data_IF_964294700604
#
_entry.id   IF_964294700604
#
_cell.length_a   1.000
_cell.length_b   1.000
_cell.length_c   1.000
_cell.angle_alpha   90.00
_cell.angle_beta   90.00
_cell.angle_gamma   90.00
#
_symmetry.space_group_name_H-M   'P 1'
#
loop_
_entity.id
_entity.type
_entity.pdbx_description
1 polymer ?
#
# COMPACT_ATOMS: atom_id res chain seq x y z
N UNK A 1 -26.53 3.07 5.69
CA UNK A 1 -25.72 3.77 4.74
C UNK A 1 -24.43 2.88 5.30
N UNK A 2 -23.51 2.41 4.25
CA UNK A 2 -22.43 1.44 4.63
C UNK A 2 -20.99 2.69 4.44
N UNK A 3 -20.36 1.81 5.21
CA UNK A 3 -18.69 3.30 5.49
C UNK A 3 -18.04 1.98 4.98
N UNK A 4 -16.53 2.30 4.17
CA UNK A 4 -16.03 2.03 3.76
C UNK A 4 -14.61 2.37 4.40
N UNK A 5 -14.05 1.43 5.33
CA UNK A 5 -12.74 2.00 6.10
C UNK A 5 -11.39 1.88 5.13
N UNK A 6 -10.99 2.33 4.58
CA UNK A 6 -9.64 2.62 4.16
C UNK A 6 -8.05 2.30 5.10
N UNK A 7 -7.48 1.48 5.30
CA UNK A 7 -6.32 1.61 6.08
C UNK A 7 -5.21 0.94 5.12
N UNK A 8 -4.28 2.11 5.75
CA UNK A 8 -3.22 1.71 5.16
C UNK A 8 -2.52 0.78 6.05
N UNK A 9 -1.26 0.45 5.41
CA UNK A 9 -0.39 -0.99 6.16
C UNK A 9 0.61 -0.31 7.42
N UNK A 10 0.83 -0.74 8.23
CA UNK A 10 1.45 -0.35 9.28
C UNK A 10 3.02 -0.32 8.26
N UNK A 11 3.66 0.49 9.69
CA UNK A 11 5.02 1.00 8.99
C UNK A 11 5.92 -0.71 8.57
N UNK A 12 6.22 -0.27 7.15
CA UNK A 12 7.14 -1.77 6.71
C UNK A 12 8.58 -1.47 6.71
N UNK A 13 9.31 -2.09 6.86
CA UNK A 13 10.70 -2.76 7.19
C UNK A 13 11.65 -1.96 6.03
N UNK A 14 12.18 -0.84 6.14
CA UNK A 14 12.54 0.13 4.91
C UNK A 14 13.96 -0.08 5.44
N UNK A 15 14.95 -0.59 4.32
CA UNK A 15 16.29 -0.90 4.39
C UNK A 15 16.31 -2.31 4.89
N UNK A 16 15.63 -2.90 4.97
CA UNK A 16 15.82 -4.46 4.92
C UNK A 16 15.82 -5.35 4.00
N UNK A 17 16.55 -6.33 3.54
CA UNK A 17 16.56 -7.27 2.71
C UNK A 17 14.74 -7.24 2.04
N UNK A 18 14.16 -7.51 3.06
CA UNK A 18 13.03 -8.03 2.75
C UNK A 18 11.81 -6.55 3.43
N UNK A 19 11.91 -5.96 2.12
CA UNK A 19 11.10 -4.42 2.43
C UNK A 19 9.60 -4.99 2.48
N UNK A 20 8.97 -5.97 2.19
CA UNK A 20 7.43 -6.27 2.22
C UNK A 20 7.40 -6.29 3.58
N UNK A 21 7.63 -6.53 3.98
CA UNK A 21 7.67 -7.42 5.93
C UNK A 21 6.94 -5.53 6.55
N UNK A 22 5.93 -5.71 7.59
CA UNK A 22 6.38 -5.24 8.51
C UNK A 22 6.79 -4.99 9.42
N UNK A 23 8.10 -3.82 9.90
CA UNK A 23 8.82 -3.49 11.12
C UNK A 23 7.97 -4.07 12.39
N UNK A 24 8.82 -4.07 13.48
CA UNK A 24 8.55 -4.16 14.97
C UNK A 24 6.95 -2.67 15.33
N UNK A 25 7.78 -1.60 15.09
CA UNK A 25 6.29 -0.71 14.81
C UNK A 25 4.99 -0.82 14.15
N UNK A 26 5.29 -1.43 12.58
CA UNK A 26 4.39 -1.81 12.10
C UNK A 26 3.44 -2.43 12.62
N UNK A 27 3.56 -3.74 13.11
CA UNK A 27 2.98 -4.66 14.01
C UNK A 27 2.00 -3.92 15.14
N UNK A 28 3.44 -3.17 16.08
CA UNK A 28 2.40 -2.32 17.38
C UNK A 28 0.92 -1.29 16.26
N UNK A 29 1.59 -0.97 15.35
CA UNK A 29 0.55 -0.30 14.99
C UNK A 29 -0.82 -0.52 14.65
N UNK A 30 -0.42 -2.05 13.89
CA UNK A 30 -1.66 -2.93 13.53
C UNK A 30 -2.34 -3.24 14.81
N UNK A 31 -1.85 -3.88 15.95
CA UNK A 31 -2.55 -4.12 17.26
C UNK A 31 -3.20 -2.70 18.08
N UNK A 32 -2.29 -1.49 18.41
CA UNK A 32 -3.49 -0.40 18.51
C UNK A 32 -4.34 -0.29 17.74
N UNK A 33 -4.48 -0.26 16.72
CA UNK A 33 -5.56 -0.12 15.58
C UNK A 33 -6.77 -1.22 16.06
N UNK A 34 -6.17 -2.72 15.75
CA UNK A 34 -7.24 -3.57 16.28
C UNK A 34 -8.24 -3.63 17.40
N UNK A 35 -7.36 -3.32 18.63
CA UNK A 35 -7.54 -2.53 19.65
C UNK A 35 -8.84 -1.50 19.86
N UNK A 36 -8.46 -0.50 18.79
CA UNK A 36 -9.19 0.35 18.50
C UNK A 36 -10.34 0.41 17.95
N UNK A 37 -10.40 -0.59 17.04
CA UNK A 37 -11.94 -0.90 16.07
C UNK A 37 -12.90 -1.38 16.82
N UNK A 38 -12.13 -2.55 17.90
CA UNK A 38 -12.75 -3.78 18.38
C UNK A 38 -13.44 -2.74 19.85
N UNK A 39 -13.64 -1.37 20.15
CA UNK A 39 -14.10 -0.90 20.97
C UNK A 39 -15.19 0.25 20.49
N UNK A 40 -15.21 0.73 18.81
CA UNK A 40 -15.11 1.64 18.49
C UNK A 40 -16.72 0.93 17.33
N UNK A 41 -16.20 0.06 16.39
CA UNK A 41 -17.02 -0.43 15.33
C UNK A 41 -16.94 -1.88 15.36
N UNK A 42 -17.65 -2.54 15.02
CA UNK A 42 -18.12 -4.39 14.40
C UNK A 42 -17.57 -4.43 12.88
N UNK A 43 -16.32 -4.58 12.44
CA UNK A 43 -16.13 -4.99 11.25
C UNK A 43 -17.09 -5.99 10.89
N UNK A 44 -18.01 -6.03 9.45
CA UNK A 44 -18.95 -7.47 8.62
C UNK A 44 -18.03 -7.43 8.06
N UNK A 45 -16.98 -7.20 7.12
CA UNK A 45 -16.41 -7.50 6.38
C UNK A 45 -14.76 -6.70 5.91
N UNK A 46 -13.85 -7.98 5.66
CA UNK A 46 -12.42 -7.56 5.84
C UNK A 46 -11.48 -7.73 4.78
N UNK A 47 -11.11 -7.09 3.96
CA UNK A 47 -10.79 -7.16 2.78
C UNK A 47 -9.14 -6.76 2.63
N UNK A 48 -8.08 -7.37 2.00
CA UNK A 48 -6.94 -7.19 1.89
C UNK A 48 -5.89 -7.21 0.45
N UNK A 49 -4.94 -6.36 0.20
CA UNK A 49 -4.16 -6.60 -1.03
C UNK A 49 -3.15 -7.95 -0.45
N UNK A 50 -2.48 -8.58 -1.47
CA UNK A 50 -1.78 -9.46 -1.29
C UNK A 50 -0.25 -9.31 -1.03
N UNK A 51 0.29 -8.23 -0.74
CA UNK A 51 1.41 -8.15 0.06
C UNK A 51 1.39 -8.43 1.23
N UNK A 52 2.59 -9.10 1.79
CA UNK A 52 3.05 -9.22 2.94
C UNK A 52 2.91 -8.25 3.78
N UNK A 53 3.19 -7.02 3.89
CA UNK A 53 3.20 -6.15 4.78
C UNK A 53 1.35 -5.92 4.82
N UNK A 54 0.36 -6.15 3.71
CA UNK A 54 -1.09 -6.37 4.12
C UNK A 54 -1.25 -7.19 4.91
N UNK A 55 -1.39 -8.37 5.07
CA UNK A 55 -1.35 -9.57 5.31
C UNK A 55 -0.91 -9.27 6.71
N UNK A 56 0.25 -9.01 7.22
CA UNK A 56 0.98 -9.28 8.30
C UNK A 56 0.33 -8.08 9.51
N UNK A 57 -0.36 -6.61 8.61
CA UNK A 57 -1.16 -5.81 9.23
C UNK A 57 -2.30 -6.38 9.41
N UNK A 58 -3.60 -7.14 8.92
CA UNK A 58 -4.51 -7.68 9.04
C UNK A 58 -4.16 -8.57 10.86
N UNK A 59 -3.30 -9.35 10.10
CA UNK A 59 -2.51 -10.20 11.63
C UNK A 59 -2.96 -9.61 12.66
N UNK A 60 -1.64 -8.46 12.84
CA UNK A 60 -1.70 -7.57 14.07
C UNK A 60 -3.06 -6.66 14.66
N UNK A 61 -3.90 -6.54 13.42
CA UNK A 61 -4.93 -6.35 13.80
C UNK A 61 -5.73 -7.20 14.60
N UNK A 62 -5.77 -8.02 14.15
CA UNK A 62 -6.56 -9.17 14.60
C UNK A 62 -5.92 -9.59 16.16
N UNK A 63 -4.54 -9.67 16.68
CA UNK A 63 -3.92 -9.72 17.90
C UNK A 63 -4.71 -8.56 18.27
N UNK A 64 -4.65 -7.72 18.22
CA UNK A 64 -5.34 -6.54 18.59
C UNK A 64 -6.83 -6.26 18.92
N UNK A 65 -7.35 -6.86 18.26
CA UNK A 65 -8.92 -7.20 18.42
C UNK A 65 -10.06 -7.71 19.05
N UNK A 66 -8.68 -9.09 19.12
CA UNK A 66 -9.58 -10.25 19.52
C UNK A 66 -10.09 -11.37 18.67
N UNK A 67 -11.40 -12.03 19.68
CA UNK A 67 -12.51 -13.09 18.86
C UNK A 67 -13.42 -11.82 18.06
N UNK A 68 -13.73 -12.64 16.52
CA UNK A 68 -14.80 -12.10 15.72
C UNK A 68 -14.25 -11.21 15.31
N UNK A 69 -12.57 -11.10 15.09
CA UNK A 69 -12.49 -10.01 13.48
C UNK A 69 -12.92 -10.94 12.22
N UNK A 70 -13.35 -10.43 10.71
CA UNK A 70 -13.91 -11.32 9.89
C UNK A 70 -12.37 -11.82 9.16
N UNK A 71 -12.64 -12.60 8.37
CA UNK A 71 -11.40 -13.61 7.61
C UNK A 71 -11.37 -12.24 6.15
N UNK A 72 -10.64 -12.32 5.89
CA UNK A 72 -10.03 -11.19 5.14
C UNK A 72 -9.82 -12.55 3.71
N UNK A 73 -10.94 -11.56 2.60
CA UNK A 73 -10.59 -11.62 1.49
C UNK A 73 -9.32 -10.62 0.83
N UNK A 74 -8.95 -11.40 -0.15
CA UNK A 74 -7.67 -11.13 -1.02
C UNK A 74 -8.10 -10.41 -2.38
N UNK A 75 -8.02 -9.40 -2.67
CA UNK A 75 -7.93 -8.58 -3.96
C UNK A 75 -6.82 -8.10 -4.10
N UNK A 76 -6.36 -8.48 -5.31
CA UNK A 76 -5.33 -8.25 -5.83
C UNK A 76 -5.26 -6.68 -6.62
N UNK A 77 -6.27 -6.32 -6.87
CA UNK A 77 -6.13 -4.95 -7.19
C UNK A 77 -6.04 -3.80 -6.44
N UNK A 78 -6.12 -4.32 -4.68
CA UNK A 78 -5.64 -3.82 -3.60
C UNK A 78 -3.95 -3.11 -3.64
N UNK A 79 -2.82 -4.05 -4.26
CA UNK A 79 -1.70 -4.23 -4.05
C UNK A 79 -1.22 -2.74 -5.03
N UNK A 80 -0.22 -2.11 -4.47
CA UNK A 80 0.40 -0.99 -4.17
C UNK A 80 1.24 -1.39 -5.52
N UNK A 81 1.26 -0.14 -6.59
CA UNK A 81 2.43 0.07 -7.66
C UNK A 81 4.02 -0.30 -7.65
N UNK A 82 4.41 -1.05 -7.98
CA UNK A 82 6.15 -1.34 -8.00
C UNK A 82 6.83 0.11 -8.48
N UNK A 83 7.03 0.68 -7.29
CA UNK A 83 7.69 2.14 -7.20
C UNK A 83 9.25 1.77 -7.77
N UNK A 84 9.96 0.29 -7.76
CA UNK A 84 11.25 0.16 -7.88
C UNK A 84 11.31 0.21 -10.04
N UNK A 85 9.98 -0.24 -10.54
CA UNK A 85 10.01 0.03 -11.86
C UNK A 85 9.87 1.45 -12.27
N UNK A 86 9.13 2.02 -11.30
CA UNK A 86 8.98 3.58 -11.40
C UNK A 86 9.96 4.56 -11.36
N UNK A 87 10.93 4.00 -10.06
CA UNK A 87 12.27 4.92 -10.44
C UNK A 87 13.11 4.18 -10.72
N UNK A 88 13.46 3.10 -11.75
CA UNK A 88 13.76 2.50 -12.95
C UNK A 88 13.65 3.46 -13.99
N UNK A 89 12.71 3.49 -14.35
CA UNK A 89 12.50 4.29 -15.69
C UNK A 89 12.27 5.84 -15.39
N UNK A 90 12.25 6.21 -14.41
CA UNK A 90 13.05 7.78 -14.49
C UNK A 90 14.52 8.06 -14.49
N UNK A 91 15.00 6.59 -13.70
CA UNK A 91 16.61 7.16 -13.51
C UNK A 91 17.03 5.46 -13.90
N UNK A 92 17.85 5.05 -14.89
CA UNK A 92 18.59 3.94 -14.78
C UNK A 92 19.32 3.38 -13.93
N UNK A 93 19.09 2.08 -13.64
CA UNK A 93 19.85 1.62 -11.92
C UNK A 93 18.67 1.44 -10.68
N UNK A 94 18.13 2.71 -10.73
CA UNK A 94 17.39 2.96 -9.43
C UNK A 94 16.47 2.04 -8.95
N UNK A 95 15.82 1.06 -10.05
CA UNK A 95 15.43 -0.04 -9.45
C UNK A 95 16.14 -1.50 -8.77
N UNK A 96 17.57 -1.09 -8.74
CA UNK A 96 18.05 -1.85 -8.32
C UNK A 96 18.85 -1.03 -6.38
N UNK A 97 18.36 -1.38 -5.60
CA UNK A 97 18.72 -0.38 -4.13
C UNK A 97 19.85 -0.64 -3.93
N UNK A 98 20.95 -1.40 -4.35
CA UNK A 98 22.42 -1.59 -3.96
C UNK A 98 23.19 -0.41 -5.17
N UNK A 99 22.60 -0.36 -6.50
CA UNK A 99 22.99 0.83 -7.35
C UNK A 99 22.89 2.27 -7.41
N UNK A 100 21.70 2.03 -6.29
CA UNK A 100 20.51 3.50 -5.87
C UNK A 100 21.17 4.03 -4.71
N UNK A 101 22.00 3.22 -3.67
CA UNK A 101 22.07 3.58 -3.08
C UNK A 101 24.04 3.81 -2.94
N UNK A 102 24.69 3.17 -3.73
CA UNK A 102 26.08 3.55 -4.47
C UNK A 102 25.69 5.18 -4.95
N UNK A 103 24.91 5.41 -5.62
CA UNK A 103 24.38 6.70 -6.62
C UNK A 103 24.16 7.77 -5.48
N UNK A 104 23.23 7.52 -4.33
CA UNK A 104 22.95 8.83 -3.46
C UNK A 104 24.40 8.44 -2.26
N UNK A 105 24.70 8.13 -1.76
CA UNK A 105 26.31 8.06 -0.90
C UNK A 105 26.90 9.07 -1.91
N UNK A 106 26.82 9.85 -2.90
CA UNK A 106 27.68 10.49 -3.68
C UNK A 106 26.87 12.01 -3.36
N UNK A 107 25.62 11.96 -3.22
CA UNK A 107 25.10 13.41 -2.53
C UNK A 107 25.29 14.12 -1.73
N UNK A 108 25.33 15.47 -1.44
CA UNK A 108 25.17 15.98 -0.07
C UNK A 108 24.54 15.76 0.99
N UNK A 109 23.10 15.42 0.59
CA UNK A 109 22.10 15.05 0.93
C UNK A 109 21.64 13.64 0.88
N UNK A 110 21.86 12.76 1.12
CA UNK A 110 21.60 11.60 0.16
C UNK A 110 19.41 11.47 0.40
N UNK A 111 19.34 11.42 1.46
CA UNK A 111 17.70 11.35 2.08
C UNK A 111 16.99 12.26 1.25
N UNK A 112 17.63 13.77 1.13
CA UNK A 112 16.65 15.14 0.29
C UNK A 112 16.62 14.57 -0.97
N UNK A 113 17.98 14.29 -1.49
CA UNK A 113 18.32 13.66 -3.12
C UNK A 113 17.42 12.60 -3.25
N UNK A 114 17.26 11.43 -2.64
CA UNK A 114 16.26 10.52 -2.66
C UNK A 114 14.80 10.89 -2.49
N UNK A 115 14.21 11.82 -2.27
CA UNK A 115 12.37 12.63 -2.05
C UNK A 115 12.53 13.21 -2.86
N UNK A 116 13.71 14.27 -3.89
CA UNK A 116 13.55 14.47 -5.01
C UNK A 116 13.29 14.32 -6.38
N UNK A 117 14.19 13.03 -6.03
CA UNK A 117 14.02 11.59 -7.25
C UNK A 117 12.58 10.97 -7.02
N UNK A 118 12.61 11.01 -6.09
CA UNK A 118 11.57 9.90 -5.98
C UNK A 118 10.02 10.84 -6.23
N UNK A 119 9.99 12.38 -5.84
CA UNK A 119 8.59 12.88 -6.56
C UNK A 119 8.64 13.35 -7.82
N UNK A 120 10.07 13.50 -8.48
CA UNK A 120 10.00 13.48 -9.97
C UNK A 120 9.44 12.18 -10.88
N UNK A 121 9.96 11.40 -10.15
CA UNK A 121 9.89 10.08 -11.03
C UNK A 121 8.06 9.77 -11.03
N UNK A 122 7.56 9.78 -9.94
CA UNK A 122 6.26 9.78 -9.68
C UNK A 122 5.32 10.52 -9.95
N UNK A 123 6.01 12.14 -10.49
CA UNK A 123 5.30 13.33 -11.41
C UNK A 123 5.29 12.53 -12.57
N UNK A 124 6.20 12.40 -13.30
CA UNK A 124 6.28 11.86 -14.54
C UNK A 124 5.67 10.91 -14.57
N UNK A 125 5.41 9.67 -13.71
CA UNK A 125 4.50 8.37 -14.02
C UNK A 125 2.74 8.63 -14.47
N UNK A 126 2.60 9.64 -13.29
CA UNK A 126 1.22 10.66 -12.97
C UNK A 126 0.96 10.81 -14.48
N UNK A 127 1.87 11.60 -14.96
CA UNK A 127 1.74 12.76 -16.19
C UNK A 127 1.19 12.06 -17.67
N UNK A 128 1.43 10.46 -17.61
CA UNK A 128 1.15 9.40 -18.39
C UNK A 128 1.75 9.54 -20.04
N UNK A 129 2.64 10.79 -20.03
CA UNK A 129 3.20 10.84 -21.16
C UNK A 129 4.35 10.13 -22.06
N UNK A 130 4.81 9.13 -20.88
CA UNK A 130 5.43 7.64 -21.60
C UNK A 130 4.92 6.59 -20.96
N UNK A 131 3.95 6.44 -21.10
CA UNK A 131 3.63 4.67 -20.60
C UNK A 131 3.98 3.95 -20.70
N UNK A 132 4.47 3.33 -21.94
CA UNK A 132 5.37 2.65 -22.93
C UNK A 132 6.73 2.40 -21.99
N UNK A 133 7.20 3.13 -20.88
CA UNK A 133 8.05 2.85 -20.40
C UNK A 133 8.30 2.40 -18.58
N UNK A 134 7.29 2.07 -18.45
CA UNK A 134 6.37 1.21 -17.09
C UNK A 134 5.58 -0.03 -17.43
N UNK A 135 6.13 -1.26 -16.53
CA UNK A 135 5.17 -2.66 -16.91
C UNK A 135 3.22 -2.22 -16.61
N UNK A 136 3.71 -1.17 -15.39
CA UNK A 136 2.21 -0.54 -15.13
C UNK A 136 2.12 0.85 -15.07
N UNK A 137 1.62 1.34 -16.14
CA UNK A 137 1.44 2.73 -16.79
C UNK A 137 0.18 3.48 -15.75
N UNK A 138 0.64 4.57 -14.80
CA UNK A 138 -0.11 5.29 -13.92
C UNK A 138 -1.90 4.81 -14.03
N UNK A 139 -2.25 4.89 -15.21
CA UNK A 139 -3.67 4.90 -16.09
C UNK A 139 -4.03 3.22 -15.56
N UNK A 140 -2.98 2.59 -15.99
CA UNK A 140 -3.57 0.83 -15.50
C UNK A 140 -3.87 0.54 -14.10
N UNK A 141 -2.32 1.55 -13.44
CA UNK A 141 -2.66 0.98 -12.13
C UNK A 141 -4.00 1.83 -11.43
N UNK A 142 -4.39 2.94 -11.91
CA UNK A 142 -5.79 3.53 -11.14
C UNK A 142 -6.70 2.39 -11.61
N UNK A 143 -7.04 2.14 -13.23
CA UNK A 143 -8.14 1.31 -13.77
C UNK A 143 -8.07 0.21 -12.68
N UNK A 144 -6.91 -0.58 -12.53
CA UNK A 144 -6.87 -1.67 -11.80
C UNK A 144 -7.38 -1.26 -10.31
N UNK A 145 -6.99 -0.19 -9.56
CA UNK A 145 -7.28 -0.13 -8.22
C UNK A 145 -8.94 0.08 -8.15
N UNK A 146 -9.44 1.24 -9.24
CA UNK A 146 -10.69 1.51 -9.18
C UNK A 146 -11.42 0.04 -9.74
N UNK A 147 -11.05 -0.90 -10.35
CA UNK A 147 -11.76 -2.59 -10.50
C UNK A 147 -11.88 -3.05 -9.08
N UNK A 148 -10.93 -2.94 -8.48
CA UNK A 148 -11.16 -3.95 -7.35
C UNK A 148 -11.65 -3.05 -5.98
N UNK A 149 -11.29 -1.83 -6.30
CA UNK A 149 -12.71 -1.47 -5.06
C UNK A 149 -14.18 -1.47 -5.73
N UNK A 150 -14.40 -1.38 -6.99
CA UNK A 150 -15.74 -2.05 -7.47
C UNK A 150 -15.98 -3.43 -7.10
N UNK A 151 -14.89 -4.27 -7.19
CA UNK A 151 -15.34 -5.64 -6.87
C UNK A 151 -15.44 -5.74 -4.94
N UNK A 152 -14.59 -4.71 -4.25
CA UNK A 152 -14.72 -5.13 -3.09
C UNK A 152 -16.27 -4.36 -2.51
N UNK A 153 -16.86 -3.78 -3.27
CA UNK A 153 -18.55 -2.93 -2.95
C UNK A 153 -19.30 -4.23 -3.16
N UNK A 154 -19.21 -5.00 -4.71
CA UNK A 154 -19.92 -5.57 -4.72
C UNK A 154 -19.75 -6.76 -3.69
N UNK A 155 -18.55 -7.93 -3.58
CA UNK A 155 -18.50 -8.56 -2.45
C UNK A 155 -18.98 -8.39 -1.16
N UNK A 156 -18.75 -6.85 -0.68
CA UNK A 156 -19.57 -6.60 0.82
C UNK A 156 -20.83 -6.75 0.94
N UNK A 157 -21.68 -6.45 -0.63
CA UNK A 157 -23.07 -6.80 -0.37
C UNK A 157 -23.93 -5.67 1.13
N UNK A 158 -24.38 -6.43 1.83
CA UNK A 158 -25.00 -5.09 2.77
C UNK A 158 -24.49 -4.83 3.82
N UNK A 159 -22.95 -5.39 4.20
CA UNK A 159 -22.14 -4.75 5.42
C UNK A 159 -22.07 -3.24 5.18
N UNK A 160 -22.35 -3.24 6.43
CA UNK A 160 -22.42 -1.30 6.88
C UNK A 160 -20.89 -0.86 7.43
N UNK A 161 -20.12 -2.17 7.89
CA UNK A 161 -18.87 -1.38 7.54
C UNK A 161 -17.81 -2.28 7.52
N UNK A 162 -17.25 -2.19 6.13
CA UNK A 162 -16.43 -3.13 5.48
C UNK A 162 -14.84 -2.06 5.50
N UNK A 163 -14.04 -2.84 5.89
CA UNK A 163 -12.65 -2.33 6.10
C UNK A 163 -11.79 -3.09 4.79
N UNK A 164 -10.58 -2.36 4.28
CA UNK A 164 -10.00 -2.34 3.32
C UNK A 164 -8.36 -2.35 3.86
N UNK A 165 -7.87 -3.25 3.84
CA UNK A 165 -6.30 -2.77 4.36
C UNK A 165 -5.31 -3.31 2.82
N UNK A 166 -4.65 -1.99 2.61
CA UNK A 166 -4.03 -1.62 1.34
C UNK A 166 -2.84 -0.72 1.61
N UNK A 167 -2.36 -0.31 0.32
CA UNK A 167 -1.43 1.04 0.56
C UNK A 167 -1.93 2.54 0.11
N UNK A 168 -1.01 2.80 0.40
CA UNK A 168 -0.34 4.65 -0.62
C UNK A 168 -1.24 5.05 -1.46
N UNK A 169 -0.80 4.23 -2.09
CA UNK A 169 -0.92 4.62 -3.79
C UNK A 169 -2.46 4.44 -3.93
N UNK A 170 -3.24 2.68 -3.79
CA UNK A 170 -4.57 2.88 -3.85
C UNK A 170 -5.30 3.72 -3.15
N UNK A 171 -5.37 4.28 -1.77
CA UNK A 171 -5.92 5.18 -0.90
C UNK A 171 -5.98 6.39 -1.85
N UNK A 172 -5.41 6.84 -2.79
CA UNK A 172 -4.76 7.62 -3.11
C UNK A 172 -5.67 8.00 -4.08
N UNK A 173 -5.78 6.71 -5.10
CA UNK A 173 -6.65 7.02 -6.31
C UNK A 173 -8.12 7.21 -5.83
N UNK A 174 -8.27 6.43 -4.58
CA UNK A 174 -10.13 6.40 -4.06
C UNK A 174 -10.27 7.56 -3.84
N UNK A 175 -9.59 8.50 -3.41
CA UNK A 175 -9.79 9.66 -2.59
C UNK A 175 -9.41 10.52 -3.35
N UNK A 176 -9.09 10.51 -4.70
CA UNK A 176 -9.36 11.59 -5.59
C UNK A 176 -11.38 12.00 -6.16
#
# INVERSE_FOLDING_TARGET
MATLHLIRHGQASFGASDYDRLSQRGWEQGRVLGRWIGRHTQPERLFGGELRRHRETIEAMAEGFGDGLPEAAVHPGLNEFDHRSVLEAYRPGWGNPEEMARQLAKEADPRKAFQHAFSEAIRRWIGGENEGDYPESWRAFRERVLQGLDEVIRDAGDAKHVFVVTSGGPISVVAQ
#
